data_IF_515553263460
#
_entry.id   IF_515553263460
#
_cell.length_a   1.000
_cell.length_b   1.000
_cell.length_c   1.000
_cell.angle_alpha   90.00
_cell.angle_beta   90.00
_cell.angle_gamma   90.00
#
_symmetry.space_group_name_H-M   'P 1'
#
loop_
_entity.id
_entity.type
_entity.pdbx_description
1 polymer ?
#
# COMPACT_ATOMS: atom_id res chain seq x y z
N UNK A 1 7.33 6.01 -8.33
CA UNK A 1 6.54 4.62 -8.93
C UNK A 1 5.44 4.70 -8.63
N UNK A 2 4.46 3.97 -9.40
CA UNK A 2 3.39 4.17 -9.38
C UNK A 2 2.84 2.49 -8.25
N UNK A 3 1.73 3.15 -7.97
CA UNK A 3 1.30 2.25 -6.56
C UNK A 3 -0.60 2.53 -7.18
N UNK A 4 -0.68 0.73 -7.25
CA UNK A 4 -2.30 0.96 -8.07
C UNK A 4 -3.65 0.83 -6.54
N UNK A 5 -4.17 1.38 -6.63
CA UNK A 5 -5.01 1.27 -5.49
C UNK A 5 -6.25 0.85 -5.39
N UNK A 6 -7.18 -0.08 -5.12
CA UNK A 6 -8.41 -0.69 -5.21
C UNK A 6 -9.65 -0.14 -4.44
N UNK A 7 -10.69 -0.66 -4.81
CA UNK A 7 -11.88 0.04 -4.32
C UNK A 7 -12.13 0.94 -3.61
N UNK A 8 -12.27 0.65 -1.89
CA UNK A 8 -12.73 1.52 -1.25
C UNK A 8 -11.50 2.36 -0.62
N UNK A 9 -10.26 2.43 -0.96
CA UNK A 9 -9.17 2.81 -0.99
C UNK A 9 -9.04 4.05 -2.13
N UNK A 10 -9.64 3.75 -3.44
CA UNK A 10 -9.61 4.92 -4.23
C UNK A 10 -10.17 6.60 -3.95
N UNK A 11 -11.44 6.53 -2.71
CA UNK A 11 -12.16 7.49 -2.83
C UNK A 11 -11.23 8.70 -1.46
N UNK A 12 -9.72 7.90 -0.87
CA UNK A 12 -9.04 8.43 -0.01
C UNK A 12 -7.90 9.23 -1.05
N UNK A 13 -7.99 9.23 -2.31
CA UNK A 13 -6.92 9.74 -3.03
C UNK A 13 -7.45 10.33 -3.96
N UNK A 14 -8.32 10.65 -3.69
CA UNK A 14 -9.03 11.56 -4.77
C UNK A 14 -9.80 10.58 -6.16
N UNK A 15 -10.22 9.41 -5.78
CA UNK A 15 -10.48 8.49 -7.01
C UNK A 15 -9.53 8.13 -7.83
N UNK A 16 -8.58 8.67 -7.70
CA UNK A 16 -7.37 7.62 -8.39
C UNK A 16 -7.23 6.49 -8.23
N UNK A 17 -6.62 5.88 -9.60
CA UNK A 17 -6.42 4.23 -9.24
C UNK A 17 -5.41 3.61 -9.29
N UNK A 18 -4.75 4.72 -9.51
CA UNK A 18 -3.27 4.74 -9.06
C UNK A 18 -2.69 6.45 -8.80
N UNK A 19 -1.36 6.15 -8.36
CA UNK A 19 -0.61 7.50 -7.83
C UNK A 19 0.76 7.21 -7.87
N UNK A 20 1.49 7.91 -8.27
CA UNK A 20 2.92 8.38 -8.25
C UNK A 20 3.92 8.48 -7.23
N UNK A 21 5.07 8.09 -6.72
CA UNK A 21 5.02 8.39 -5.31
C UNK A 21 6.98 8.33 -5.92
N UNK A 22 7.34 9.11 -5.13
CA UNK A 22 9.02 9.02 -5.33
C UNK A 22 9.22 8.28 -4.87
N UNK A 23 9.54 7.35 -3.84
CA UNK A 23 9.44 6.10 -3.36
C UNK A 23 9.73 4.96 -4.66
N UNK A 24 10.62 4.12 -4.46
CA UNK A 24 11.11 3.63 -5.95
C UNK A 24 11.96 2.46 -5.39
N UNK A 25 12.54 1.58 -5.94
CA UNK A 25 13.51 0.44 -6.16
C UNK A 25 14.60 0.65 -5.02
N UNK A 26 14.67 0.02 -4.18
CA UNK A 26 15.67 -0.23 -3.12
C UNK A 26 15.48 0.50 -2.09
N UNK A 27 14.33 1.33 -1.78
CA UNK A 27 13.26 1.70 -0.17
C UNK A 27 12.61 0.54 0.06
N UNK A 28 11.83 0.55 0.93
CA UNK A 28 11.18 -0.13 1.65
C UNK A 28 9.51 0.06 1.75
N UNK A 29 8.55 -1.25 1.80
CA UNK A 29 7.25 -1.11 1.79
C UNK A 29 6.81 0.13 3.24
N UNK A 30 7.71 0.10 4.13
CA UNK A 30 7.63 1.09 4.76
C UNK A 30 7.81 2.66 4.72
N UNK A 31 8.51 3.17 3.52
CA UNK A 31 8.55 3.93 3.15
C UNK A 31 7.61 4.26 1.73
N UNK A 32 6.80 3.12 1.07
CA UNK A 32 5.85 3.77 0.59
C UNK A 32 4.74 4.19 1.22
N UNK A 33 4.48 3.19 1.79
CA UNK A 33 3.13 3.67 2.71
C UNK A 33 3.01 5.07 3.80
N UNK A 34 4.42 5.26 3.79
CA UNK A 34 4.66 6.78 4.74
C UNK A 34 4.72 7.71 4.14
N UNK A 35 5.03 8.01 2.47
CA UNK A 35 4.26 8.59 1.57
C UNK A 35 2.79 8.51 1.19
N UNK A 36 2.05 7.82 1.21
CA UNK A 36 0.85 7.29 0.52
C UNK A 36 0.36 8.35 1.77
N UNK A 37 0.68 8.13 3.10
CA UNK A 37 -0.13 8.43 4.23
C UNK A 37 0.52 10.25 4.43
N UNK A 38 1.52 10.90 3.62
CA UNK A 38 1.98 11.65 3.73
C UNK A 38 1.25 12.48 2.96
N UNK A 39 1.12 12.12 2.00
CA UNK A 39 0.29 12.67 0.71
C UNK A 39 -1.20 12.94 0.59
N UNK A 40 -1.98 11.77 1.73
CA UNK A 40 -3.34 10.66 1.77
C UNK A 40 -3.42 10.87 3.41
N UNK A 41 -3.53 11.86 3.87
CA UNK A 41 -3.27 11.32 5.64
C UNK A 41 -4.98 10.46 6.00
N UNK A 42 -5.70 10.72 5.03
CA UNK A 42 -7.14 9.66 4.89
C UNK A 42 -6.62 8.33 4.90
N UNK A 43 -5.85 8.12 4.60
CA UNK A 43 -5.06 7.01 4.57
C UNK A 43 -4.61 5.86 5.46
N UNK A 44 -4.44 7.05 6.31
CA UNK A 44 -3.40 6.40 7.25
C UNK A 44 -3.93 5.09 8.45
N UNK A 45 -5.44 5.58 8.80
CA UNK A 45 -6.07 4.28 9.57
C UNK A 45 -6.63 3.38 8.78
N UNK A 46 -6.23 3.45 7.54
CA UNK A 46 -6.47 2.25 6.46
C UNK A 46 -5.40 1.40 6.28
N UNK A 47 -3.79 2.05 6.23
CA UNK A 47 -3.08 1.49 6.26
C UNK A 47 -2.27 0.99 7.26
N UNK A 48 -2.00 1.50 8.09
CA UNK A 48 -1.18 1.00 9.62
C UNK A 48 -2.28 1.08 10.71
N UNK A 49 -2.17 -0.44 11.36
CA UNK A 49 -2.65 -0.64 12.57
C UNK A 49 -1.41 -1.37 14.19
N UNK A 50 -1.80 -0.91 14.57
CA UNK A 50 -0.58 -1.00 15.76
C UNK A 50 1.07 -0.87 15.34
N UNK A 51 1.33 0.17 13.95
CA UNK A 51 2.53 0.29 13.93
C UNK A 51 2.76 -0.84 12.68
N UNK A 52 2.05 -1.14 12.44
CA UNK A 52 2.29 -2.36 11.64
C UNK A 52 1.04 -2.30 9.93
N UNK A 53 1.19 -3.32 9.22
CA UNK A 53 0.39 -3.33 8.28
C UNK A 53 -0.71 -3.70 8.79
N UNK A 54 -1.67 -2.86 8.38
CA UNK A 54 -3.20 -3.41 9.08
C UNK A 54 -3.75 -4.45 8.60
N UNK A 55 -4.56 -5.57 9.19
CA UNK A 55 -4.79 -6.73 9.06
C UNK A 55 -6.24 -6.46 8.07
N UNK A 56 -6.80 -5.53 7.90
CA UNK A 56 -7.51 -5.61 7.16
C UNK A 56 -7.11 -4.75 5.48
N UNK A 57 -6.02 -4.46 5.44
CA UNK A 57 -5.48 -4.75 3.68
C UNK A 57 -4.82 -5.35 3.48
N UNK A 58 -3.94 -5.52 2.06
CA UNK A 58 -3.33 -6.17 1.85
C UNK A 58 -2.56 -5.82 0.88
N UNK A 59 -1.45 -5.73 1.11
CA UNK A 59 -0.16 -4.96 0.01
C UNK A 59 0.69 -6.37 -1.00
N UNK A 60 0.44 -6.43 -2.16
CA UNK A 60 1.35 -7.42 -2.87
C UNK A 60 2.00 -6.55 -3.79
N UNK A 61 3.46 -7.52 -3.81
CA UNK A 61 4.61 -7.05 -4.54
C UNK A 61 4.57 -7.73 -5.57
N UNK A 62 4.44 -8.06 -6.65
CA UNK A 62 4.62 -8.96 -7.77
C UNK A 62 3.65 -10.11 -7.36
N UNK A 63 2.51 -9.47 -7.05
CA UNK A 63 1.72 -10.70 -7.02
C UNK A 63 1.93 -11.58 -5.84
N UNK A 64 2.32 -11.04 -4.49
CA UNK A 64 3.01 -11.90 -3.64
C UNK A 64 2.36 -10.96 -2.44
N UNK A 65 1.89 -11.01 -1.40
CA UNK A 65 1.67 -10.62 -0.21
C UNK A 65 2.78 -10.20 0.77
N UNK A 66 3.14 -9.13 1.18
CA UNK A 66 3.86 -8.58 1.66
C UNK A 66 4.01 -8.76 2.94
N UNK A 67 3.21 -9.17 3.41
CA UNK A 67 2.94 -9.54 5.33
C UNK A 67 3.47 -11.05 5.70
N UNK A 68 3.41 -11.59 4.43
CA UNK A 68 4.13 -13.10 4.66
C UNK A 68 5.49 -13.44 3.94
N UNK A 69 5.80 -12.28 3.73
CA UNK A 69 7.28 -11.91 3.57
C UNK A 69 8.52 -11.12 4.60
N UNK A 70 8.79 -10.13 4.10
CA UNK A 70 9.27 -8.82 5.19
C UNK A 70 8.76 -8.30 5.90
N UNK A 71 7.19 -8.29 5.52
CA UNK A 71 6.56 -6.85 5.35
C UNK A 71 7.23 -5.69 5.53
N UNK A 72 6.86 -5.20 6.42
CA UNK A 72 7.48 -3.59 6.31
C UNK A 72 8.58 -3.08 5.66
N UNK A 73 9.60 -4.14 5.71
CA UNK A 73 10.99 -4.20 5.73
C UNK A 73 11.43 -4.31 4.48
N UNK A 74 10.32 -5.22 3.45
CA UNK A 74 10.36 -5.90 2.46
C UNK A 74 11.31 -4.45 1.73
N UNK A 75 12.02 -4.67 0.85
CA UNK A 75 12.63 -4.12 -0.47
C UNK A 75 11.90 -3.89 -1.38
N UNK A 76 12.08 -2.78 -2.14
CA UNK A 76 11.43 -2.98 -3.57
C UNK A 76 12.45 -3.13 -4.40
N UNK A 77 12.24 -4.06 -5.38
CA UNK A 77 13.10 -4.34 -6.45
C UNK A 77 12.76 -3.37 -7.92
N UNK A 78 13.35 -3.89 -8.58
CA UNK A 78 13.52 -2.86 -10.15
C UNK A 78 12.31 -3.64 -10.40
N UNK A 79 11.51 -2.86 -11.38
CA UNK A 79 10.20 -2.89 -12.34
C UNK A 79 9.65 -3.67 -11.06
N UNK A 80 9.27 -3.46 -9.90
CA UNK A 80 8.14 -3.92 -8.78
C UNK A 80 6.34 -3.11 -9.51
N UNK A 81 5.43 -4.28 -9.23
CA UNK A 81 4.23 -3.88 -9.38
C UNK A 81 3.56 -4.25 -7.97
N UNK A 82 3.46 -2.99 -7.47
CA UNK A 82 2.55 -2.49 -6.49
C UNK A 82 1.04 -2.36 -6.19
N UNK A 83 0.30 -3.12 -5.69
CA UNK A 83 -1.09 -3.26 -5.62
C UNK A 83 -1.53 -3.37 -3.92
N UNK A 84 -2.62 -2.35 -3.79
CA UNK A 84 -3.16 -2.39 -2.45
C UNK A 84 -4.64 -2.34 -2.36
N UNK A 85 -5.41 -3.60 -1.98
CA UNK A 85 -6.43 -3.62 -1.68
C UNK A 85 -6.70 -3.78 -0.37
N UNK A 86 -8.12 -2.96 -0.72
CA UNK A 86 -9.17 -2.95 0.99
C UNK A 86 -9.44 -4.39 1.38
N UNK A 87 -10.18 -4.63 2.40
CA UNK A 87 -10.93 -5.73 2.89
C UNK A 87 -11.48 -6.32 1.74
N UNK A 88 -11.70 -7.68 1.01
CA UNK A 88 -12.91 -8.06 0.20
C UNK A 88 -14.03 -8.45 1.12
N UNK A 89 -15.16 -8.44 0.46
CA UNK A 89 -16.55 -9.09 0.74
C UNK A 89 -17.36 -8.20 2.41
N UNK A 90 -17.12 -6.49 1.91
CA UNK A 90 -17.24 -5.93 2.41
C UNK A 90 -18.58 -6.22 3.59
N UNK A 91 -18.41 -6.20 4.49
CA UNK A 91 -19.14 -6.57 5.97
C UNK A 91 -19.57 -8.13 5.78
N UNK A 92 -18.78 -9.15 5.10
CA UNK A 92 -19.19 -10.77 5.21
C UNK A 92 -18.15 -10.81 6.17
#
# INVERSE_FOLDING_TARGET
MKVKLYASLRPLVGGQTSVELETGPGDTIQDMLDELMKKWPALRDELLENGDISSRIHVFLNGREVRYMDGLDMVIPENADLRIFPPVGGGA
#
